data_IF_969340202813
#
_entry.id   IF_969340202813
#
_cell.length_a   1.000
_cell.length_b   1.000
_cell.length_c   1.000
_cell.angle_alpha   90.00
_cell.angle_beta   90.00
_cell.angle_gamma   90.00
#
_symmetry.space_group_name_H-M   'P 1'
#
loop_
_entity.id
_entity.type
_entity.pdbx_description
1 polymer ?
#
# COMPACT_ATOMS: atom_id res chain seq x y z
N UNK A 1 -8.75 14.43 3.11
CA UNK A 1 -7.79 13.77 1.92
C UNK A 1 -8.18 13.65 1.03
N UNK A 2 -7.54 13.87 0.07
CA UNK A 2 -7.90 13.39 -1.59
C UNK A 2 -8.03 12.04 -1.71
N UNK A 3 -8.51 11.01 -2.62
CA UNK A 3 -8.08 9.75 -3.60
C UNK A 3 -8.47 9.97 -5.01
N UNK A 4 -7.39 9.21 -5.56
CA UNK A 4 -7.96 9.28 -7.10
C UNK A 4 -8.39 8.05 -7.44
N UNK A 5 -9.75 8.09 -8.37
CA UNK A 5 -10.17 6.49 -8.49
C UNK A 5 -10.66 6.89 -9.93
N UNK A 6 -9.81 5.47 -10.59
CA UNK A 6 -9.61 5.80 -11.78
C UNK A 6 -11.37 5.71 -12.77
N UNK A 7 -12.03 5.43 -13.78
CA UNK A 7 -13.68 5.37 -14.26
C UNK A 7 -13.49 3.73 -14.22
N UNK A 8 -14.98 3.59 -14.29
CA UNK A 8 -15.02 2.70 -14.59
C UNK A 8 -15.16 1.25 -13.39
N UNK A 9 -14.98 1.53 -12.37
CA UNK A 9 -14.65 0.75 -11.40
C UNK A 9 -15.94 0.88 -10.62
N UNK A 10 -16.00 -0.95 -9.87
CA UNK A 10 -16.49 -0.61 -8.58
C UNK A 10 -15.74 -0.61 -7.18
N UNK A 11 -16.67 -0.18 -6.02
CA UNK A 11 -15.66 -0.11 -5.04
C UNK A 11 -17.09 -1.07 -4.13
N UNK A 12 -16.62 -2.35 -3.51
CA UNK A 12 -17.30 -2.86 -2.46
C UNK A 12 -18.00 -1.95 -1.44
N UNK A 13 -18.98 -2.39 -0.93
CA UNK A 13 -19.74 -1.75 0.42
C UNK A 13 -18.41 -1.86 1.74
N UNK A 14 -18.10 -0.83 2.62
CA UNK A 14 -17.69 -0.51 3.56
C UNK A 14 -16.56 -1.09 3.27
N UNK A 15 -15.62 -0.97 1.94
CA UNK A 15 -14.22 -0.21 1.57
C UNK A 15 -13.86 0.73 1.59
N UNK A 16 -12.60 1.26 2.89
CA UNK A 16 -12.03 2.27 3.37
C UNK A 16 -10.63 2.42 2.20
N UNK A 17 -10.83 3.79 1.95
CA UNK A 17 -9.44 3.94 0.95
C UNK A 17 -8.62 5.21 1.84
N UNK A 18 -7.66 4.99 2.21
CA UNK A 18 -6.32 6.47 3.06
C UNK A 18 -6.67 7.23 1.70
N UNK A 19 -6.40 8.24 2.39
CA UNK A 19 -5.57 9.35 1.77
C UNK A 19 -4.48 9.04 0.80
N UNK A 20 -4.53 10.05 -0.16
CA UNK A 20 -3.30 9.73 -1.39
C UNK A 20 -3.32 8.64 -1.75
N UNK A 21 -4.63 7.96 -1.73
CA UNK A 21 -4.27 6.11 -2.52
C UNK A 21 -4.86 6.74 -4.44
N UNK A 22 -4.08 5.83 -4.95
CA UNK A 22 -4.60 5.86 -6.27
C UNK A 22 -5.19 4.61 -7.15
N UNK A 23 -6.67 4.13 -7.02
CA UNK A 23 -7.67 3.36 -7.29
C UNK A 23 -7.52 2.96 -8.82
N UNK A 24 -6.76 2.07 -9.39
CA UNK A 24 -6.53 1.40 -10.68
C UNK A 24 -7.53 0.55 -11.18
N UNK A 25 -7.88 -0.50 -9.85
CA UNK A 25 -8.54 -2.02 -9.99
C UNK A 25 -9.97 -1.79 -9.32
N UNK A 26 -10.76 -2.81 -8.84
CA UNK A 26 -12.26 -2.64 -8.78
C UNK A 26 -11.59 -2.99 -7.09
N UNK A 27 -12.36 -2.73 -6.27
CA UNK A 27 -11.80 -3.11 -4.59
C UNK A 27 -13.00 -3.76 -4.17
N UNK A 28 -12.57 -5.05 -3.42
CA UNK A 28 -13.56 -6.01 -2.44
C UNK A 28 -14.07 -5.28 -1.35
N UNK A 29 -15.33 -4.96 -1.21
CA UNK A 29 -15.92 -4.44 0.22
C UNK A 29 -15.39 -4.77 1.26
N UNK A 30 -15.24 -4.29 2.71
CA UNK A 30 -14.80 -4.52 4.05
C UNK A 30 -13.51 -4.54 4.29
N UNK A 31 -12.69 -4.19 3.12
CA UNK A 31 -11.45 -4.23 3.29
C UNK A 31 -10.89 -2.45 3.10
N UNK A 32 -9.38 -2.48 4.01
CA UNK A 32 -8.76 -1.16 3.81
C UNK A 32 -7.74 -0.74 3.32
N UNK A 33 -7.66 0.11 2.28
CA UNK A 33 -6.65 -0.05 1.02
C UNK A 33 -5.98 1.47 1.25
N UNK A 34 -4.73 1.40 0.60
CA UNK A 34 -3.57 2.57 1.00
C UNK A 34 -2.43 2.27 -0.09
N UNK A 35 -2.20 3.19 -0.54
CA UNK A 35 -1.21 3.50 -1.88
C UNK A 35 -1.69 3.81 -3.13
N UNK A 36 -0.61 4.40 -4.20
CA UNK A 36 -0.14 4.78 -5.39
C UNK A 36 0.60 4.00 -6.50
N UNK A 37 -0.06 2.61 -6.85
CA UNK A 37 -1.12 2.35 -7.07
C UNK A 37 -1.71 1.13 -5.48
N UNK A 38 -2.66 1.09 -5.92
CA UNK A 38 -3.75 0.94 -4.30
C UNK A 38 -2.96 -0.69 -4.19
N UNK A 39 -2.94 -1.26 -2.66
CA UNK A 39 -3.14 -2.46 -2.70
C UNK A 39 -3.58 -2.33 -0.83
N UNK A 40 -3.59 -3.62 -0.32
CA UNK A 40 -4.03 -3.86 1.20
C UNK A 40 -3.24 -2.80 1.80
N UNK A 41 -4.13 -1.99 2.54
CA UNK A 41 -3.35 -1.16 3.46
C UNK A 41 -2.03 -1.66 4.25
N UNK A 42 -2.38 -2.90 5.09
CA UNK A 42 -1.39 -3.56 5.72
C UNK A 42 -0.15 -4.00 5.38
N UNK A 43 -0.57 -4.45 4.10
CA UNK A 43 1.00 -5.10 3.29
C UNK A 43 1.49 -3.41 2.71
N UNK A 44 0.80 -2.86 2.37
CA UNK A 44 1.33 -1.52 2.04
C UNK A 44 2.35 -0.73 2.88
N UNK A 45 2.02 -0.51 4.16
CA UNK A 45 2.24 0.00 4.92
C UNK A 45 3.54 -0.73 5.50
N UNK A 46 3.75 -1.78 5.46
CA UNK A 46 4.78 -2.89 5.61
C UNK A 46 6.15 -2.63 4.76
N UNK A 47 5.61 -2.63 3.67
CA UNK A 47 6.38 -2.27 2.39
C UNK A 47 6.90 -1.10 2.08
N UNK A 48 6.22 0.07 2.74
CA UNK A 48 7.27 1.61 3.01
C UNK A 48 7.96 1.93 4.12
N UNK A 49 7.54 0.59 5.30
CA UNK A 49 8.53 0.54 6.18
C UNK A 49 9.86 0.00 5.85
N UNK A 50 9.78 -1.04 5.39
CA UNK A 50 11.03 -2.10 4.95
C UNK A 50 11.78 -0.77 4.22
N UNK A 51 11.49 0.08 2.69
CA UNK A 51 12.06 0.81 2.04
C UNK A 51 12.12 2.22 2.96
N UNK A 52 11.72 2.29 3.99
CA UNK A 52 12.55 3.52 4.68
C UNK A 52 13.59 3.40 5.36
N UNK A 53 14.29 1.51 6.21
CA UNK A 53 14.93 1.25 6.28
C UNK A 53 15.64 0.32 5.42
N UNK A 54 15.64 0.56 4.14
CA UNK A 54 16.11 -0.47 3.11
C UNK A 54 17.79 -0.48 3.31
N UNK A 55 18.65 0.37 3.48
CA UNK A 55 19.98 0.92 3.75
C UNK A 55 20.53 0.06 4.89
N UNK A 56 19.78 0.04 6.13
CA UNK A 56 19.85 -0.59 8.00
C UNK A 56 19.61 -1.78 7.40
N UNK A 57 18.76 -2.19 6.20
CA UNK A 57 18.24 -3.96 6.61
C UNK A 57 19.59 -4.49 5.32
N UNK A 58 19.91 -3.56 4.26
CA UNK A 58 20.88 -4.05 3.30
C UNK A 58 22.66 -4.04 4.24
N UNK A 59 22.74 -3.61 5.22
CA UNK A 59 23.68 -3.46 6.28
C UNK A 59 23.82 -4.60 6.77
N UNK A 60 22.59 -4.59 7.92
CA UNK A 60 22.91 -6.06 8.40
C UNK A 60 22.93 -7.22 7.81
N UNK A 61 22.08 -7.30 6.39
CA UNK A 61 22.06 -8.83 5.64
C UNK A 61 24.09 -8.31 5.09
N UNK A 62 24.36 -7.60 5.41
CA UNK A 62 25.68 -7.80 4.26
C UNK A 62 26.61 -8.28 5.77
N UNK A 63 26.50 -8.07 6.83
CA UNK A 63 27.54 -8.24 7.94
C UNK A 63 27.01 -9.30 8.69
N UNK A 64 25.76 -10.10 8.58
CA UNK A 64 25.54 -11.42 8.55
C UNK A 64 26.16 -12.56 7.87
N UNK A 65 26.43 -12.11 6.44
CA UNK A 65 26.82 -13.08 5.94
C UNK A 65 28.57 -12.47 5.86
N UNK A 66 29.23 -12.28 6.74
CA UNK A 66 30.65 -12.25 6.89
C UNK A 66 31.19 -12.89 8.08
#
# INVERSE_FOLDING_TARGET
>A
GQVGVSKDLTIGDGAIILAQSGVGKSLEGGKTYFGSPVDDARKKMKEMAAMKNVVEIWEKMRNANT
#
